data_IF_912182740827
#
_entry.id   IF_912182740827
#
_cell.length_a   1.000
_cell.length_b   1.000
_cell.length_c   1.000
_cell.angle_alpha   90.00
_cell.angle_beta   90.00
_cell.angle_gamma   90.00
#
_symmetry.space_group_name_H-M   'P 1'
#
loop_
_entity.id
_entity.type
_entity.pdbx_description
1 polymer ?
#
# COMPACT_ATOMS: atom_id res chain seq x y z
N UNK A 1 15.77 2.92 10.14
CA UNK A 1 14.92 2.02 9.49
C UNK A 1 14.66 1.02 10.25
N UNK A 2 15.36 -0.06 11.12
CA UNK A 2 15.35 -1.29 11.60
C UNK A 2 13.89 -1.13 12.58
N UNK A 3 13.64 -0.09 13.60
CA UNK A 3 12.79 0.54 14.46
C UNK A 3 11.30 1.05 13.70
N UNK A 4 11.06 1.33 12.85
CA UNK A 4 9.98 1.51 11.64
C UNK A 4 9.66 0.62 11.55
N UNK A 5 10.25 -0.66 10.84
CA UNK A 5 9.91 -1.81 10.43
C UNK A 5 9.15 -2.89 11.53
N UNK A 6 9.69 -2.85 12.84
CA UNK A 6 9.57 -3.43 14.12
C UNK A 6 8.55 -3.10 14.47
N UNK A 7 8.39 -1.65 14.50
CA UNK A 7 6.75 -0.81 15.08
C UNK A 7 5.96 -1.71 14.09
N UNK A 8 5.88 -1.63 12.90
CA UNK A 8 5.25 -1.56 11.63
C UNK A 8 4.50 -2.90 11.99
N UNK A 9 5.47 -3.96 12.03
CA UNK A 9 5.37 -5.36 12.33
C UNK A 9 4.20 -5.55 13.38
N UNK A 10 4.80 -5.25 14.33
CA UNK A 10 3.81 -5.18 15.57
C UNK A 10 2.82 -4.99 15.66
N UNK A 11 2.12 -3.69 14.77
CA UNK A 11 1.00 -2.87 14.34
C UNK A 11 0.03 -4.05 13.72
N UNK A 12 1.12 -4.60 12.37
CA UNK A 12 -0.01 -5.84 11.57
C UNK A 12 -0.42 -6.83 12.49
N UNK A 13 0.52 -7.41 13.59
CA UNK A 13 0.44 -8.56 14.51
C UNK A 13 -0.64 -8.21 15.25
N UNK A 14 -0.49 -7.20 15.69
CA UNK A 14 -1.55 -6.85 17.27
C UNK A 14 -3.25 -6.47 16.31
N UNK A 15 -2.88 -6.03 14.90
CA UNK A 15 -4.38 -5.87 14.04
C UNK A 15 -4.90 -7.21 14.15
N UNK A 16 -3.74 -8.08 13.10
CA UNK A 16 -4.42 -9.85 12.79
C UNK A 16 -4.80 -10.63 13.84
N UNK A 17 -4.36 -9.99 15.48
CA UNK A 17 -4.65 -11.00 16.32
C UNK A 17 -6.07 -10.43 16.86
N UNK A 18 -6.59 -9.77 16.41
CA UNK A 18 -7.97 -9.26 16.79
C UNK A 18 -9.15 -10.10 16.38
N UNK A 19 -8.77 -10.55 15.36
CA UNK A 19 -9.57 -11.42 14.87
C UNK A 19 -11.08 -11.01 14.06
N UNK A 20 -11.33 -9.59 13.77
CA UNK A 20 -12.45 -8.86 13.14
C UNK A 20 -11.60 -8.43 12.35
N UNK A 21 -10.36 -8.37 11.92
CA UNK A 21 -9.87 -7.16 11.09
C UNK A 21 -9.99 -7.63 9.78
N UNK A 22 -10.01 -6.31 8.64
CA UNK A 22 -10.26 -6.67 7.10
C UNK A 22 -9.03 -6.02 6.46
N UNK A 23 -9.31 -6.29 5.45
CA UNK A 23 -7.98 -5.59 4.65
C UNK A 23 -7.64 -4.40 4.57
N UNK A 24 -8.53 -3.68 5.29
CA UNK A 24 -8.51 -2.06 5.39
C UNK A 24 -8.26 -1.47 6.41
N UNK A 25 -8.34 -3.06 7.81
CA UNK A 25 -7.74 -2.14 8.72
C UNK A 25 -6.10 -2.02 8.93
N UNK A 26 -5.71 -2.59 7.62
CA UNK A 26 -4.04 -2.54 7.68
C UNK A 26 -3.81 -1.57 7.24
N UNK A 27 -4.50 -0.53 6.20
CA UNK A 27 -4.03 0.34 5.62
C UNK A 27 -3.26 1.72 6.02
N UNK A 28 -3.37 2.15 7.61
CA UNK A 28 -3.04 3.13 8.57
C UNK A 28 -2.16 2.61 8.91
N UNK A 29 -1.45 1.41 8.78
CA UNK A 29 -0.28 1.15 9.06
C UNK A 29 0.64 1.29 8.05
N UNK A 30 0.20 0.78 6.41
CA UNK A 30 1.30 1.16 5.55
C UNK A 30 1.27 2.58 5.50
N UNK A 31 0.02 3.19 5.65
CA UNK A 31 0.46 4.85 5.72
C UNK A 31 1.69 5.42 6.68
N UNK A 32 1.41 5.15 7.59
CA UNK A 32 2.28 5.51 8.67
C UNK A 32 3.68 5.31 8.27
N UNK A 33 4.11 3.73 8.07
CA UNK A 33 5.18 3.09 7.39
C UNK A 33 5.80 4.28 6.44
N UNK A 34 5.07 4.26 4.98
CA UNK A 34 5.54 5.29 3.48
C UNK A 34 6.35 6.52 4.51
N UNK A 35 5.04 7.35 5.49
CA UNK A 35 5.51 8.40 6.03
C UNK A 35 7.09 8.67 6.66
N UNK A 36 6.94 7.48 7.45
CA UNK A 36 8.33 7.66 8.42
C UNK A 36 9.87 7.41 7.76
N UNK A 37 9.26 6.29 6.75
CA UNK A 37 10.29 6.11 5.61
C UNK A 37 11.03 7.40 4.80
N UNK A 38 9.58 8.18 4.37
CA UNK A 38 9.94 9.22 3.71
C UNK A 38 10.72 10.31 4.70
N UNK A 39 10.39 10.64 5.45
CA UNK A 39 10.67 11.26 6.52
C UNK A 39 12.49 10.99 6.82
N UNK A 40 13.17 9.89 7.15
CA UNK A 40 14.29 9.31 7.13
C UNK A 40 14.89 9.14 5.91
N UNK A 41 14.40 9.24 4.76
CA UNK A 41 15.07 9.72 3.38
C UNK A 41 15.06 10.83 3.37
N UNK A 42 14.77 11.89 3.84
CA UNK A 42 14.70 13.80 3.74
C UNK A 42 13.77 13.66 2.24
N UNK A 43 12.46 12.68 1.60
CA UNK A 43 11.72 12.96 0.64
C UNK A 43 10.77 13.80 0.90
N UNK A 44 10.55 15.00 1.01
CA UNK A 44 10.07 16.11 1.61
C UNK A 44 8.40 15.91 1.00
N UNK A 45 7.49 16.31 0.77
CA UNK A 45 6.09 16.82 1.02
C UNK A 45 5.58 15.24 0.59
N UNK A 46 5.97 14.11 0.97
CA UNK A 46 4.84 12.50 0.68
C UNK A 46 3.36 13.00 1.83
N UNK A 47 2.39 12.60 0.19
CA UNK A 47 1.00 12.42 1.01
C UNK A 47 0.19 11.36 0.34
N UNK A 48 -0.40 10.32 1.12
CA UNK A 48 -0.70 9.12 0.92
C UNK A 48 -2.63 9.16 0.93
N UNK A 49 -3.08 9.21 -0.54
CA UNK A 49 -4.69 8.95 -0.24
C UNK A 49 -5.22 7.47 -0.09
N UNK A 50 -5.85 7.22 0.93
CA UNK A 50 -5.76 5.65 1.29
C UNK A 50 -7.46 5.37 1.13
N UNK A 51 -7.71 4.92 -0.11
CA UNK A 51 -9.23 4.87 -0.65
C UNK A 51 -9.53 5.97 -1.44
N UNK A 52 -8.56 6.12 -2.48
CA UNK A 52 -9.06 7.50 -3.40
C UNK A 52 -10.07 7.39 -4.01
N UNK A 53 -10.93 8.37 -4.31
CA UNK A 53 -11.92 8.34 -5.43
C UNK A 53 -11.77 7.80 -6.46
N UNK A 54 -13.18 6.85 -6.64
CA UNK A 54 -13.40 5.98 -8.32
C UNK A 54 -12.78 6.99 -9.41
N UNK A 55 -11.93 6.22 -10.54
CA UNK A 55 -11.96 6.71 -11.51
C UNK A 55 -12.25 5.75 -12.96
N UNK A 56 -11.94 6.45 -14.23
CA UNK A 56 -12.12 5.52 -15.29
C UNK A 56 -11.51 3.77 -15.17
N UNK A 57 -10.11 4.14 -14.77
CA UNK A 57 -9.20 2.79 -14.76
C UNK A 57 -9.16 2.11 -13.58
N UNK A 58 -10.09 2.69 -12.73
CA UNK A 58 -10.79 1.76 -11.27
C UNK A 58 -10.09 2.90 -10.54
N UNK A 59 -9.68 2.16 -9.22
CA UNK A 59 -9.73 2.37 -8.05
C UNK A 59 -8.23 1.98 -6.92
N UNK A 60 -7.20 1.80 -7.33
CA UNK A 60 -6.28 1.40 -6.30
C UNK A 60 -6.19 1.89 -4.81
N UNK A 61 -5.83 0.93 -3.99
CA UNK A 61 -6.27 1.03 -2.58
C UNK A 61 -5.32 2.23 -1.88
N UNK A 62 -4.27 2.65 -2.92
CA UNK A 62 -3.50 3.95 -2.39
C UNK A 62 -3.21 4.55 -3.80
N UNK A 63 -3.23 6.05 -3.47
CA UNK A 63 -2.40 7.04 -4.28
C UNK A 63 -1.42 7.40 -3.27
N UNK A 64 -0.05 7.91 -3.64
CA UNK A 64 1.12 8.21 -3.55
C UNK A 64 1.85 9.34 -4.22
N UNK A 65 1.51 11.07 -3.49
CA UNK A 65 1.94 11.91 -4.12
C UNK A 65 3.12 12.67 -3.61
N UNK A 66 3.56 13.35 -4.15
CA UNK A 66 4.45 14.43 -4.52
C UNK A 66 4.27 15.76 -3.18
N UNK A 67 2.97 15.89 -2.92
CA UNK A 67 2.63 16.79 -2.05
C UNK A 67 2.01 18.34 -2.54
N UNK A 68 1.50 18.23 -3.76
CA UNK A 68 1.20 19.47 -4.30
C UNK A 68 0.26 18.94 -5.44
N UNK A 69 0.58 18.32 -6.39
CA UNK A 69 -0.54 17.76 -7.28
C UNK A 69 -0.37 16.66 -8.37
N UNK A 70 1.13 16.19 -8.19
CA UNK A 70 1.46 14.84 -9.00
C UNK A 70 1.31 13.70 -8.17
N UNK A 71 1.12 12.31 -8.61
CA UNK A 71 0.47 10.99 -8.14
C UNK A 71 2.11 10.79 -8.67
N UNK A 72 2.62 10.03 -8.10
CA UNK A 72 4.01 9.46 -8.39
C UNK A 72 4.18 8.15 -8.00
N UNK A 73 2.79 7.51 -7.54
CA UNK A 73 2.63 5.79 -7.65
C UNK A 73 1.71 5.33 -7.38
N UNK A 74 1.12 4.25 -7.07
CA UNK A 74 -0.02 3.34 -6.47
C UNK A 74 0.50 2.08 -5.85
N UNK A 75 -0.66 1.75 -5.09
CA UNK A 75 -0.24 0.90 -4.42
C UNK A 75 -1.65 -0.06 -4.37
N UNK A 76 -1.67 -1.56 -4.61
CA UNK A 76 -2.83 -2.25 -4.58
C UNK A 76 -2.55 -3.14 -3.48
N UNK A 77 -3.20 -3.06 -2.43
CA UNK A 77 -3.28 -4.15 -0.86
C UNK A 77 -3.87 -5.28 -1.57
N UNK A 78 -3.31 -6.55 -0.49
CA UNK A 78 -4.34 -7.74 -0.36
C UNK A 78 -4.02 -8.42 1.30
N UNK A 79 -5.65 -8.74 1.53
CA UNK A 79 -5.22 -9.22 3.16
C UNK A 79 -3.92 -9.59 3.39
N UNK A 80 -3.30 -9.73 4.47
CA UNK A 80 -2.32 -10.32 4.98
C UNK A 80 -1.95 -11.55 4.86
N UNK A 81 -3.25 -12.32 5.13
CA UNK A 81 -3.20 -13.60 5.27
C UNK A 81 -3.21 -14.30 3.56
N UNK A 82 -3.18 -13.50 2.25
CA UNK A 82 -2.88 -13.97 1.47
C UNK A 82 -1.45 -14.44 1.02
N UNK A 83 -1.17 -15.45 0.87
CA UNK A 83 0.04 -15.84 1.44
C UNK A 83 0.91 -15.86 -0.90
N UNK A 84 0.18 -15.97 -1.92
CA UNK A 84 0.50 -16.15 -2.96
C UNK A 84 -0.33 -14.99 -3.97
N UNK A 85 0.89 -14.01 -3.94
CA UNK A 85 0.68 -12.92 -4.59
C UNK A 85 0.55 -13.33 -6.24
N UNK A 86 1.17 -14.76 -6.53
CA UNK A 86 2.01 -14.79 -8.06
C UNK A 86 0.34 -14.80 -8.62
N UNK A 87 -0.55 -15.78 -8.45
CA UNK A 87 -1.93 -15.57 -8.61
C UNK A 87 -2.73 -14.37 -8.69
N UNK A 88 -2.50 -13.45 -8.06
CA UNK A 88 -2.75 -12.40 -7.86
C UNK A 88 -1.83 -10.95 -8.76
N UNK A 89 -0.97 -11.20 -9.53
CA UNK A 89 -0.51 -10.41 -10.78
C UNK A 89 -1.11 -10.93 -12.02
N UNK A 90 -1.78 -11.88 -12.12
CA UNK A 90 -2.25 -12.73 -13.09
C UNK A 90 -4.20 -12.16 -13.30
N UNK A 91 -4.56 -11.44 -12.53
CA UNK A 91 -5.81 -11.21 -12.42
C UNK A 91 -6.13 -9.98 -13.56
N UNK A 92 -7.16 -10.02 -13.88
CA UNK A 92 -7.51 -8.53 -15.02
C UNK A 92 -7.37 -7.53 -14.25
N UNK A 93 -7.65 -7.71 -13.41
CA UNK A 93 -8.14 -6.26 -12.38
C UNK A 93 -6.27 -5.24 -12.61
N UNK A 94 -5.09 -6.34 -11.60
CA UNK A 94 -3.97 -5.74 -11.53
C UNK A 94 -3.37 -5.72 -13.08
N UNK A 95 -3.36 -6.34 -13.89
CA UNK A 95 -3.11 -6.45 -15.64
C UNK A 95 -3.31 -4.65 -15.67
N UNK A 96 -4.43 -4.42 -15.64
CA UNK A 96 -5.07 -3.39 -16.04
C UNK A 96 -4.80 -1.86 -15.49
N UNK A 97 -4.46 -2.38 -13.58
CA UNK A 97 -3.63 -1.35 -13.10
C UNK A 97 -2.72 -1.40 -13.79
N UNK A 98 -1.36 -2.11 -13.82
CA UNK A 98 -0.19 -1.85 -14.38
C UNK A 98 -0.22 -1.16 -15.91
N UNK A 99 -1.15 -1.59 -16.34
CA UNK A 99 -1.36 -0.77 -17.75
C UNK A 99 -1.89 0.99 -18.08
N UNK A 100 -2.34 0.99 -17.16
CA UNK A 100 -3.26 2.12 -17.17
C UNK A 100 -2.27 3.39 -16.06
N UNK A 101 -1.83 2.71 -14.63
CA UNK A 101 -1.10 3.18 -13.78
C UNK A 101 0.64 3.23 -13.84
N UNK A 102 1.13 4.64 -13.87
CA UNK A 102 2.57 4.17 -13.68
C UNK A 102 2.92 4.29 -12.42
N UNK A 103 4.13 3.16 -11.94
CA UNK A 103 4.21 2.54 -10.60
C UNK A 103 3.37 2.39 -9.97
N UNK A 104 3.07 1.31 -9.93
CA UNK A 104 1.94 -0.04 -9.01
C UNK A 104 2.87 -0.94 -8.25
N UNK A 105 2.23 -0.90 -6.92
CA UNK A 105 3.03 -1.72 -6.37
C UNK A 105 1.65 -2.78 -5.58
N UNK A 106 2.25 -3.87 -5.91
CA UNK A 106 1.36 -4.96 -5.13
C UNK A 106 1.77 -5.82 -3.59
N UNK A 107 0.71 -5.52 -3.03
CA UNK A 107 1.67 -5.56 -1.17
C UNK A 107 0.79 -7.01 -0.64
N UNK A 108 0.67 -7.66 0.06
CA UNK A 108 0.00 -7.98 1.32
C UNK A 108 0.43 -7.63 2.63
N UNK A 109 1.25 -6.23 2.87
CA UNK A 109 1.54 -5.70 3.47
C UNK A 109 2.74 -6.50 4.33
N UNK A 110 3.73 -7.63 3.76
CA UNK A 110 4.69 -8.31 4.20
C UNK A 110 5.57 -8.56 3.11
N UNK A 111 4.93 -8.48 2.23
CA UNK A 111 5.57 -8.48 0.10
C UNK A 111 5.05 -7.34 -0.37
N UNK A 112 6.47 -6.95 -1.17
CA UNK A 112 5.62 -5.60 -1.79
C UNK A 112 6.49 -5.87 -3.19
N UNK A 113 5.87 -6.00 -4.34
CA UNK A 113 6.11 -6.18 -5.77
C UNK A 113 6.08 -4.91 -6.62
N UNK A 114 6.65 -5.50 -7.84
CA UNK A 114 7.17 -4.00 -8.92
C UNK A 114 6.49 -4.78 -10.00
#
# INVERSE_FOLDING_TARGET
>A
MKKILEQYLKNLTETFQRGDAREESYYKHLDVLIKQYAEIKNIKKIDVTIVPKKTEAGNPDFRIWDGRNHVTGYIEAKDPSVTNLDHIETTEQLQRYCETFPNVILTNFYEFRL
#
